data_IF_949131017668
#
_entry.id   IF_949131017668
#
_cell.length_a   1.000
_cell.length_b   1.000
_cell.length_c   1.000
_cell.angle_alpha   90.00
_cell.angle_beta   90.00
_cell.angle_gamma   90.00
#
_symmetry.space_group_name_H-M   'P 1'
#
loop_
_entity.id
_entity.type
_entity.pdbx_description
1 polymer ?
#
# COMPACT_ATOMS: atom_id res chain seq x y z
N UNK A 1 18.87 3.85 9.39
CA UNK A 1 18.55 3.60 8.37
C UNK A 1 19.59 2.04 7.87
N UNK A 2 20.82 2.61 7.78
CA UNK A 2 22.13 1.62 7.28
C UNK A 2 22.13 0.35 8.49
N UNK A 3 22.03 0.68 9.39
CA UNK A 3 22.46 -0.51 10.86
C UNK A 3 22.28 -1.60 10.97
N UNK A 4 20.39 -1.64 10.13
CA UNK A 4 19.55 -2.33 10.55
C UNK A 4 19.69 -3.56 9.34
N UNK A 5 20.28 -3.07 8.33
CA UNK A 5 20.65 -4.48 6.77
C UNK A 5 22.17 -4.76 7.06
N UNK A 6 22.87 -3.89 7.51
CA UNK A 6 24.63 -4.73 7.86
C UNK A 6 24.88 -6.32 8.41
N UNK A 7 23.70 -7.17 8.56
CA UNK A 7 23.95 -8.34 9.15
C UNK A 7 23.25 -9.11 7.66
N UNK A 8 22.45 -8.61 6.35
CA UNK A 8 22.31 -9.56 5.74
C UNK A 8 22.98 -9.01 4.36
N UNK A 9 24.19 -8.54 3.98
CA UNK A 9 24.05 -7.75 2.83
C UNK A 9 25.71 -9.01 2.30
N UNK A 10 25.66 -9.83 3.57
CA UNK A 10 26.72 -10.94 3.73
C UNK A 10 26.40 -12.54 3.38
N UNK A 11 24.90 -12.69 3.54
CA UNK A 11 24.09 -14.27 3.81
C UNK A 11 23.85 -14.27 2.52
N UNK A 12 24.54 -15.51 2.42
CA UNK A 12 24.10 -16.39 1.15
C UNK A 12 22.71 -16.57 0.78
N UNK A 13 21.86 -17.01 -0.39
CA UNK A 13 20.34 -16.92 -0.47
C UNK A 13 19.78 -17.23 0.52
N UNK A 14 20.16 -18.92 0.46
CA UNK A 14 19.87 -20.39 1.59
C UNK A 14 19.93 -19.92 3.35
N UNK A 15 20.53 -19.27 3.37
CA UNK A 15 20.84 -18.56 5.12
C UNK A 15 19.47 -16.87 5.04
N UNK A 16 19.22 -16.36 3.40
CA UNK A 16 18.59 -15.34 4.14
C UNK A 16 17.06 -15.61 3.44
N UNK A 17 16.95 -16.64 3.19
CA UNK A 17 15.22 -17.37 2.70
C UNK A 17 14.72 -18.14 4.26
N UNK A 18 15.50 -18.88 4.84
CA UNK A 18 15.52 -19.53 6.09
C UNK A 18 15.16 -18.09 6.99
N UNK A 19 16.24 -16.81 7.35
CA UNK A 19 16.05 -16.25 7.88
C UNK A 19 14.33 -15.20 8.13
N UNK A 20 14.24 -15.10 6.54
CA UNK A 20 13.24 -14.75 6.13
C UNK A 20 11.59 -15.98 6.14
N UNK A 21 11.99 -17.12 6.51
CA UNK A 21 10.51 -17.99 6.70
C UNK A 21 10.24 -17.80 8.00
N UNK A 22 11.74 -17.71 8.98
CA UNK A 22 11.93 -17.49 10.46
C UNK A 22 10.72 -16.29 10.95
N UNK A 23 11.21 -14.87 10.44
CA UNK A 23 10.38 -14.00 10.95
C UNK A 23 8.83 -13.94 10.16
N UNK A 24 8.78 -14.61 8.59
CA UNK A 24 7.30 -14.56 8.41
C UNK A 24 6.46 -15.25 9.80
N UNK A 25 7.14 -16.40 10.17
CA UNK A 25 6.64 -17.89 11.18
C UNK A 25 6.42 -16.79 12.24
N UNK A 26 7.34 -16.17 12.46
CA UNK A 26 7.31 -15.61 13.99
C UNK A 26 5.86 -14.04 14.09
N UNK A 27 5.87 -13.24 13.09
CA UNK A 27 5.26 -12.64 12.64
C UNK A 27 3.19 -13.15 12.48
N UNK A 28 3.79 -14.05 11.56
CA UNK A 28 2.37 -14.87 11.75
C UNK A 28 1.63 -15.78 13.19
N UNK A 29 2.73 -15.97 13.98
CA UNK A 29 2.90 -16.79 15.15
C UNK A 29 1.92 -15.33 16.27
N UNK A 30 2.55 -14.50 16.06
CA UNK A 30 2.21 -13.02 16.92
C UNK A 30 1.01 -12.30 16.37
N UNK A 31 0.92 -12.78 15.00
CA UNK A 31 -0.74 -11.92 14.43
C UNK A 31 -1.74 -12.99 14.75
N UNK A 32 -1.40 -14.18 14.65
CA UNK A 32 -1.97 -15.08 15.24
C UNK A 32 -2.69 -14.95 17.28
N UNK A 33 -1.65 -14.80 17.44
CA UNK A 33 -1.76 -14.72 19.05
C UNK A 33 -3.03 -13.11 19.36
N UNK A 34 -2.52 -12.48 18.78
CA UNK A 34 -3.18 -10.94 18.63
C UNK A 34 -5.01 -11.40 18.10
N UNK A 35 -4.83 -12.12 17.32
CA UNK A 35 -6.65 -12.35 16.79
C UNK A 35 -7.32 -12.95 17.39
N UNK A 36 -6.65 -13.73 18.58
CA UNK A 36 -7.33 -14.48 19.19
C UNK A 36 -7.76 -14.32 20.64
N UNK A 37 -7.04 -12.83 21.03
CA UNK A 37 -7.23 -12.35 22.06
C UNK A 37 -8.46 -11.01 21.26
N UNK A 38 -8.05 -10.18 20.54
CA UNK A 38 -9.23 -9.73 19.55
C UNK A 38 -10.61 -10.56 19.72
N UNK A 39 -10.60 -11.58 18.55
CA UNK A 39 -11.93 -12.67 19.70
C UNK A 39 -12.37 -12.64 20.91
N UNK A 40 -11.54 -13.18 21.60
CA UNK A 40 -11.95 -13.34 22.77
C UNK A 40 -12.89 -11.95 23.04
N UNK A 41 -11.95 -10.53 23.17
CA UNK A 41 -12.88 -9.52 23.89
C UNK A 41 -13.82 -8.99 23.43
N UNK A 42 -14.16 -8.77 21.48
CA UNK A 42 -15.26 -9.22 21.00
C UNK A 42 -16.40 -10.43 21.16
N UNK A 43 -16.41 -11.39 21.48
CA UNK A 43 -16.92 -12.70 22.18
C UNK A 43 -17.13 -11.86 23.43
N UNK A 44 -16.45 -11.35 24.21
CA UNK A 44 -16.90 -11.28 25.75
C UNK A 44 -17.83 -10.06 26.05
N UNK A 45 -17.72 -9.18 24.92
CA UNK A 45 -18.71 -8.23 24.45
C UNK A 45 -19.42 -8.47 24.84
N UNK A 46 -19.79 -9.10 23.25
CA UNK A 46 -20.85 -9.89 22.72
C UNK A 46 -21.76 -10.78 23.87
N UNK A 47 -21.05 -11.54 24.78
CA UNK A 47 -22.07 -11.98 26.05
C UNK A 47 -22.66 -11.27 27.00
N UNK A 48 -21.95 -10.18 27.09
CA UNK A 48 -22.57 -9.50 28.35
C UNK A 48 -23.67 -8.52 27.75
N UNK A 49 -24.19 -8.46 26.56
CA UNK A 49 -25.57 -7.80 26.13
C UNK A 49 -26.90 -8.67 25.40
N UNK A 50 -26.05 -10.40 26.35
CA UNK A 50 -26.84 -11.61 25.84
C UNK A 50 -28.06 -12.24 27.52
N UNK A 51 -29.27 -11.70 27.56
CA UNK A 51 -30.04 -12.11 28.73
C UNK A 51 -29.83 -13.61 28.81
N UNK A 52 -29.58 -14.14 27.99
CA UNK A 52 -29.23 -15.99 28.48
C UNK A 52 -27.48 -16.52 28.38
N UNK A 53 -27.02 -15.21 28.99
CA UNK A 53 -25.69 -15.48 29.54
C UNK A 53 -25.39 -15.56 30.82
N UNK A 54 -24.72 -16.34 31.54
CA UNK A 54 -24.41 -15.91 33.21
C UNK A 54 -23.71 -14.83 33.62
N UNK A 55 -22.52 -14.16 32.00
CA UNK A 55 -22.53 -12.89 32.43
C UNK A 55 -23.07 -11.35 31.63
N UNK A 56 -24.77 -11.95 31.43
CA UNK A 56 -25.28 -10.61 31.46
C UNK A 56 -25.50 -9.28 32.13
N UNK A 57 -25.11 -7.98 31.31
CA UNK A 57 -25.11 -6.89 32.57
C UNK A 57 -24.96 -5.87 31.26
N UNK A 58 -26.65 -5.91 30.81
CA UNK A 58 -26.61 -4.90 30.00
C UNK A 58 -26.12 -3.37 29.64
N UNK A 59 -25.91 -2.89 31.30
CA UNK A 59 -25.19 -1.71 31.23
C UNK A 59 -24.01 -1.62 31.24
N UNK A 60 -22.83 -2.71 31.00
CA UNK A 60 -21.79 -2.43 30.36
C UNK A 60 -21.74 -2.56 28.73
N UNK A 61 -22.52 -3.48 28.23
CA UNK A 61 -22.94 -3.73 27.04
C UNK A 61 -23.41 -1.97 26.06
N UNK A 62 -24.29 -1.48 26.94
CA UNK A 62 -24.77 -0.29 26.48
C UNK A 62 -24.01 0.82 26.42
N UNK A 63 -23.01 0.64 27.73
CA UNK A 63 -22.34 1.69 28.08
C UNK A 63 -21.10 1.81 26.69
N UNK A 64 -20.44 0.60 26.47
CA UNK A 64 -19.66 0.04 25.61
C UNK A 64 -19.89 0.77 24.06
N UNK A 65 -21.58 0.42 23.95
CA UNK A 65 -21.90 1.06 22.37
C UNK A 65 -21.97 2.32 22.82
N UNK A 66 -22.07 2.80 23.62
CA UNK A 66 -22.81 4.35 23.45
C UNK A 66 -21.29 5.31 23.56
N UNK A 67 -20.21 4.69 24.13
CA UNK A 67 -19.14 5.70 24.20
C UNK A 67 -18.51 5.01 22.83
N UNK A 68 -18.51 3.98 22.06
CA UNK A 68 -18.12 4.19 20.63
C UNK A 68 -18.95 4.69 20.04
N UNK A 69 -20.07 5.18 19.93
CA UNK A 69 -21.02 6.19 19.06
C UNK A 69 -20.84 7.40 19.31
N UNK A 70 -20.27 7.94 20.24
CA UNK A 70 -19.96 9.14 20.82
C UNK A 70 -18.44 8.96 20.04
N UNK A 71 -17.72 8.49 20.19
CA UNK A 71 -15.92 8.57 19.75
C UNK A 71 -16.52 8.85 17.90
N UNK A 72 -16.90 8.02 17.86
CA UNK A 72 -16.94 7.86 16.08
C UNK A 72 -18.02 8.95 15.49
N UNK A 73 -18.68 9.84 16.19
CA UNK A 73 -19.33 10.84 15.72
C UNK A 73 -17.83 12.01 16.14
N UNK A 74 -17.54 11.87 17.18
CA UNK A 74 -16.45 13.16 17.15
C UNK A 74 -15.29 13.00 16.93
N UNK A 75 -15.04 11.83 15.66
CA UNK A 75 -14.10 11.58 14.69
C UNK A 75 -14.73 12.11 13.70
N UNK A 76 -15.56 11.97 13.26
CA UNK A 76 -16.12 12.12 11.64
C UNK A 76 -16.47 13.74 11.73
N UNK A 77 -16.80 14.16 13.15
CA UNK A 77 -17.06 15.70 13.30
C UNK A 77 -15.53 16.23 12.87
N UNK A 78 -14.24 15.95 13.92
CA UNK A 78 -13.62 16.24 13.31
C UNK A 78 -12.40 16.42 11.94
N UNK A 79 -12.99 15.50 11.01
CA UNK A 79 -12.05 15.07 9.99
C UNK A 79 -13.26 15.73 8.84
N UNK A 80 -14.47 15.78 9.03
CA UNK A 80 -15.18 17.30 8.70
C UNK A 80 -14.64 18.55 8.24
N UNK A 81 -14.43 19.09 10.00
CA UNK A 81 -14.02 20.63 9.97
C UNK A 81 -12.51 20.78 9.34
N UNK A 82 -11.65 19.42 8.62
CA UNK A 82 -10.32 19.46 8.40
C UNK A 82 -10.54 19.44 6.53
N UNK A 83 -12.08 19.55 6.22
CA UNK A 83 -12.53 19.63 5.10
C UNK A 83 -12.24 18.12 4.01
N UNK A 84 -12.29 17.10 4.72
CA UNK A 84 -12.24 15.55 3.93
C UNK A 84 -14.25 15.51 4.01
N UNK A 85 -14.60 15.01 3.08
CA UNK A 85 -15.54 14.28 3.10
C UNK A 85 -16.02 12.77 3.61
N UNK A 86 -17.15 12.67 3.73
CA UNK A 86 -17.33 11.12 4.91
C UNK A 86 -18.66 10.41 3.97
N UNK A 87 -18.04 9.81 3.31
CA UNK A 87 -18.48 8.97 2.18
C UNK A 87 -19.76 7.62 2.86
N UNK A 88 -19.23 6.81 4.15
CA UNK A 88 -19.93 5.84 4.56
C UNK A 88 -19.13 5.82 6.06
N UNK A 89 -20.31 5.19 7.28
CA UNK A 89 -19.12 5.00 8.72
C UNK A 89 -20.00 3.88 8.79
N UNK A 90 -19.00 2.90 9.35
CA UNK A 90 -19.74 1.70 10.21
C UNK A 90 -19.49 1.36 11.51
N UNK A 91 -19.78 1.02 12.70
CA UNK A 91 -19.14 1.07 13.67
C UNK A 91 -17.83 1.23 14.73
N UNK A 92 -17.01 1.15 13.89
CA UNK A 92 -15.73 1.58 14.60
C UNK A 92 -14.63 1.95 13.33
N UNK A 93 -15.60 2.54 12.06
CA UNK A 93 -14.52 2.88 10.88
C UNK A 93 -15.14 3.98 9.93
N UNK A 94 -14.55 4.68 9.39
CA UNK A 94 -15.43 6.11 8.32
C UNK A 94 -14.65 6.06 6.93
N UNK A 95 -15.37 6.04 6.06
CA UNK A 95 -14.55 6.18 4.75
C UNK A 95 -14.49 7.29 4.35
N UNK A 96 -13.92 8.17 3.97
CA UNK A 96 -13.53 9.50 3.80
C UNK A 96 -13.02 9.92 1.73
N UNK A 97 -13.58 11.17 2.14
CA UNK A 97 -13.32 11.75 0.86
C UNK A 97 -12.18 12.36 0.78
N UNK A 98 -11.05 12.44 0.17
CA UNK A 98 -10.03 13.44 0.21
C UNK A 98 -10.40 15.15 -0.43
N UNK A 99 -9.86 16.39 0.33
CA UNK A 99 -10.02 17.17 -0.46
C UNK A 99 -9.14 17.76 -1.50
N UNK A 100 -9.11 18.29 -2.49
CA UNK A 100 -8.46 18.73 -3.68
C UNK A 100 -6.70 18.89 -3.01
N UNK A 101 -6.93 19.68 -2.30
CA UNK A 101 -5.72 20.27 -1.77
C UNK A 101 -4.65 18.66 -1.10
N UNK A 102 -5.39 17.43 -1.10
CA UNK A 102 -4.72 16.68 -0.89
C UNK A 102 -3.73 16.16 -1.87
N UNK A 103 -4.51 16.44 -3.23
CA UNK A 103 -3.64 15.96 -4.33
C UNK A 103 -3.04 17.29 -5.23
N UNK A 104 -2.87 18.02 -4.54
CA UNK A 104 -2.25 19.42 -5.20
C UNK A 104 -1.17 19.01 -5.74
N UNK A 105 0.02 18.40 -4.58
CA UNK A 105 1.73 17.51 -5.62
C UNK A 105 1.11 16.10 -6.34
N UNK A 106 0.28 15.54 -6.32
CA UNK A 106 0.39 14.80 -7.05
C UNK A 106 0.09 15.04 -8.82
N UNK A 107 -0.81 16.28 -8.51
CA UNK A 107 -1.69 16.79 -9.57
C UNK A 107 -0.37 17.66 -10.03
N UNK A 108 0.39 18.50 -9.38
CA UNK A 108 1.61 19.22 -9.80
C UNK A 108 2.79 18.27 -10.73
N UNK A 109 2.56 17.09 -9.70
CA UNK A 109 3.79 16.40 -10.68
C UNK A 109 3.78 15.57 -11.39
N UNK A 110 2.10 15.41 -11.94
CA UNK A 110 1.58 14.76 -12.90
C UNK A 110 1.71 16.09 -14.17
N UNK A 111 0.80 16.91 -13.83
CA UNK A 111 0.63 18.10 -14.77
C UNK A 111 2.04 18.69 -15.41
N UNK A 112 2.99 18.86 -14.57
CA UNK A 112 4.41 19.40 -14.92
C UNK A 112 5.31 18.12 -15.66
N UNK A 113 4.86 17.04 -16.05
CA UNK A 113 5.32 16.43 -17.32
C UNK A 113 6.32 15.63 -16.97
N UNK A 114 6.43 15.50 -15.89
CA UNK A 114 7.59 14.43 -15.17
C UNK A 114 7.62 13.09 -15.64
N UNK A 115 7.00 12.19 -16.50
CA UNK A 115 6.89 11.54 -17.86
C UNK A 115 5.58 11.92 -18.33
N UNK A 116 5.98 11.91 -19.88
CA UNK A 116 5.13 11.09 -21.10
C UNK A 116 4.25 10.33 -20.97
N UNK A 117 5.47 9.10 -20.58
CA UNK A 117 5.11 7.60 -20.51
C UNK A 117 4.10 7.32 -19.64
N UNK A 118 4.21 7.74 -18.52
CA UNK A 118 3.23 7.52 -17.73
C UNK A 118 1.77 8.16 -18.12
N UNK A 119 1.80 9.29 -18.11
CA UNK A 119 0.42 9.90 -18.92
C UNK A 119 0.14 8.63 -20.41
N UNK A 120 0.52 8.60 -21.04
CA UNK A 120 0.77 7.90 -22.28
C UNK A 120 -0.53 6.26 -21.76
N UNK A 121 0.35 5.65 -20.73
CA UNK A 121 -0.07 4.49 -20.05
C UNK A 121 -1.31 4.78 -19.12
N UNK A 122 -1.13 5.68 -18.11
CA UNK A 122 -2.37 6.39 -17.76
C UNK A 122 -3.68 6.19 -18.30
N UNK A 123 -3.55 7.28 -19.61
CA UNK A 123 -4.33 7.35 -20.63
C UNK A 123 -5.17 5.71 -21.53
N UNK A 124 -4.33 5.05 -21.80
CA UNK A 124 -4.40 4.19 -22.34
C UNK A 124 -5.38 2.37 -21.34
N UNK A 125 -5.32 3.30 -20.62
CA UNK A 125 -5.67 2.60 -18.94
C UNK A 125 -6.91 2.86 -18.82
N UNK A 126 -7.35 3.93 -18.77
CA UNK A 126 -8.84 4.98 -18.61
C UNK A 126 -9.11 4.69 -19.48
N UNK A 127 -9.21 4.35 -21.31
CA UNK A 127 -9.14 4.25 -22.71
C UNK A 127 -10.23 2.79 -22.49
N UNK A 128 -8.92 1.85 -22.22
CA UNK A 128 -9.60 0.28 -21.62
C UNK A 128 -10.70 0.23 -20.87
N UNK A 129 -10.64 1.18 -19.84
CA UNK A 129 -11.39 1.11 -18.50
C UNK A 129 -13.14 1.36 -19.05
N UNK A 130 -13.04 2.78 -19.82
CA UNK A 130 -14.26 3.38 -20.31
C UNK A 130 -14.68 2.60 -21.58
N UNK A 131 -14.04 1.59 -22.25
CA UNK A 131 -15.19 0.88 -23.37
C UNK A 131 -16.43 0.32 -22.64
N UNK A 132 -17.64 0.88 -23.49
CA UNK A 132 -18.46 -0.12 -23.08
C UNK A 132 -18.87 -1.15 -23.16
N UNK A 133 -17.83 -2.11 -24.76
CA UNK A 133 -17.52 -3.83 -24.65
C UNK A 133 -16.95 -4.41 -23.16
N UNK A 134 -16.12 -3.38 -22.67
CA UNK A 134 -15.31 -4.15 -21.90
C UNK A 134 -16.06 -5.27 -20.92
N UNK A 135 -15.37 -5.91 -20.77
CA UNK A 135 -15.99 -7.31 -19.67
C UNK A 135 -14.65 -7.55 -19.21
N UNK A 136 -13.48 -6.89 -19.13
CA UNK A 136 -12.56 -7.38 -18.04
C UNK A 136 -12.42 -6.45 -17.07
N UNK A 137 -11.29 -7.21 -16.12
CA UNK A 137 -10.83 -6.23 -14.76
C UNK A 137 -10.36 -5.14 -14.68
N UNK A 138 -10.27 -4.66 -13.59
CA UNK A 138 -8.90 -3.76 -13.83
C UNK A 138 -8.02 -3.89 -13.43
N UNK A 139 -7.88 -5.31 -12.86
CA UNK A 139 -6.49 -6.02 -12.82
C UNK A 139 -5.92 -6.05 -14.70
N UNK A 140 -6.54 -6.90 -15.09
CA UNK A 140 -6.85 -8.23 -16.00
C UNK A 140 -6.24 -6.60 -17.24
N UNK A 141 -6.76 -5.44 -16.86
CA UNK A 141 -6.68 -4.07 -17.72
C UNK A 141 -4.99 -3.49 -17.80
N UNK A 142 -4.78 -3.48 -16.59
CA UNK A 142 -3.62 -2.86 -16.69
C UNK A 142 -2.54 -3.76 -16.30
N UNK A 143 -2.35 -5.12 -16.19
CA UNK A 143 -0.97 -6.30 -16.42
C UNK A 143 -1.00 -6.44 -18.04
N UNK A 144 -2.24 -6.36 -18.84
CA UNK A 144 -1.79 -5.98 -20.57
C UNK A 144 -1.35 -4.85 -20.23
N UNK A 145 -1.64 -3.45 -20.34
CA UNK A 145 -1.17 -2.43 -20.71
C UNK A 145 0.42 -2.47 -19.85
N UNK A 146 0.46 -2.60 -19.01
CA UNK A 146 2.02 -2.41 -18.27
C UNK A 146 2.57 -3.71 -18.88
N UNK A 147 2.24 -5.04 -19.32
CA UNK A 147 3.19 -5.82 -20.22
C UNK A 147 3.38 -5.36 -21.66
N UNK A 148 2.44 -4.28 -22.71
CA UNK A 148 2.38 -4.17 -23.87
C UNK A 148 3.10 -2.83 -23.90
N UNK A 149 3.54 -2.47 -22.67
CA UNK A 149 4.71 -1.39 -22.68
C UNK A 149 6.15 -1.65 -22.45
N UNK A 150 6.11 -2.71 -21.42
CA UNK A 150 7.41 -3.22 -21.20
C UNK A 150 8.03 -3.90 -22.25
N UNK A 151 7.50 -4.94 -23.72
CA UNK A 151 7.69 -5.37 -24.23
C UNK A 151 7.85 -4.87 -25.45
N UNK A 152 7.02 -3.59 -25.82
CA UNK A 152 7.23 -2.75 -26.92
C UNK A 152 8.72 -1.25 -26.69
N UNK A 153 9.88 -1.39 -26.42
CA UNK A 153 10.79 -1.05 -26.00
C UNK A 153 10.97 1.22 -27.27
N UNK A 154 10.31 0.55 -28.05
CA UNK A 154 10.34 1.62 -29.03
C UNK A 154 9.53 2.83 -28.01
N UNK A 155 8.00 2.56 -27.03
CA UNK A 155 7.31 3.14 -26.75
C UNK A 155 8.18 4.20 -25.83
N UNK A 156 9.10 3.96 -25.23
CA UNK A 156 9.65 5.18 -24.36
C UNK A 156 10.91 5.26 -24.40
N UNK A 157 11.33 6.08 -23.55
CA UNK A 157 13.23 6.40 -23.53
C UNK A 157 13.22 6.23 -22.10
N UNK A 158 14.96 5.94 -21.73
CA UNK A 158 15.32 6.10 -20.67
C UNK A 158 15.48 6.87 -20.10
N UNK A 159 15.49 7.82 -20.39
CA UNK A 159 15.56 9.68 -20.17
C UNK A 159 14.00 9.56 -19.16
N UNK A 160 12.92 9.27 -19.96
CA UNK A 160 11.52 9.68 -19.60
C UNK A 160 11.47 9.16 -17.72
N UNK A 161 12.13 7.96 -17.52
CA UNK A 161 12.21 7.54 -16.07
C UNK A 161 13.51 8.17 -15.16
N UNK A 162 14.62 9.11 -15.94
CA UNK A 162 15.22 9.87 -15.01
C UNK A 162 14.57 10.82 -14.50
N UNK A 163 12.94 11.35 -15.04
CA UNK A 163 12.71 12.49 -15.09
C UNK A 163 11.70 12.58 -13.90
N UNK A 164 11.66 11.27 -13.44
CA UNK A 164 10.87 10.86 -12.32
C UNK A 164 11.47 11.60 -11.04
N UNK A 165 10.38 12.28 -10.14
CA UNK A 165 11.06 12.57 -8.82
C UNK A 165 12.05 11.22 -7.95
N UNK A 166 11.26 10.03 -8.18
CA UNK A 166 11.84 8.78 -7.26
C UNK A 166 13.72 8.77 -8.38
N UNK A 167 13.80 9.18 -9.52
CA UNK A 167 15.44 9.71 -9.64
C UNK A 167 16.39 11.12 -8.94
N UNK A 168 15.22 11.59 -8.94
CA UNK A 168 16.41 12.66 -8.61
C UNK A 168 17.37 12.90 -6.96
N UNK A 169 15.96 12.12 -6.13
CA UNK A 169 16.17 12.09 -4.59
C UNK A 169 16.91 11.00 -4.11
N UNK A 170 17.28 10.00 -5.01
CA UNK A 170 16.98 8.50 -4.83
C UNK A 170 18.49 7.73 -5.47
N UNK A 171 19.30 7.86 -4.67
CA UNK A 171 21.10 7.17 -4.80
C UNK A 171 20.99 5.69 -5.12
N UNK A 172 19.81 5.14 -5.06
CA UNK A 172 19.92 3.48 -5.32
C UNK A 172 18.78 3.25 -7.06
N UNK A 173 17.64 4.03 -6.94
CA UNK A 173 17.39 4.50 -8.28
C UNK A 173 18.33 5.09 -9.43
N UNK A 174 18.98 5.90 -9.45
CA UNK A 174 20.04 6.58 -10.03
C UNK A 174 21.41 5.51 -10.00
N UNK A 175 21.81 4.44 -9.07
CA UNK A 175 22.34 3.34 -9.23
C UNK A 175 22.07 2.26 -10.15
N UNK A 176 20.92 1.81 -10.04
CA UNK A 176 20.21 1.21 -10.86
C UNK A 176 20.45 1.39 -12.13
N UNK A 177 19.61 2.73 -13.11
CA UNK A 177 19.56 3.08 -14.19
C UNK A 177 21.07 3.58 -14.37
N UNK A 178 21.83 3.79 -13.86
CA UNK A 178 23.34 3.75 -14.33
C UNK A 178 24.20 1.97 -14.72
N UNK A 179 23.52 1.11 -14.48
CA UNK A 179 23.60 -0.28 -14.74
C UNK A 179 22.99 -0.37 -16.10
N UNK A 180 22.06 0.03 -15.79
CA UNK A 180 20.31 -0.29 -16.74
C UNK A 180 21.35 0.43 -18.35
N UNK A 181 21.55 1.74 -18.09
CA UNK A 181 22.15 2.25 -19.46
C UNK A 181 23.63 1.49 -20.20
N UNK A 182 24.44 0.55 -18.99
CA UNK A 182 25.30 0.54 -19.46
C UNK A 182 25.66 -0.67 -19.94
N UNK A 183 24.47 -1.76 -19.66
CA UNK A 183 24.79 -3.26 -20.06
C UNK A 183 23.63 -2.78 -21.20
N UNK A 184 22.46 -2.15 -21.24
CA UNK A 184 21.15 -2.43 -21.95
C UNK A 184 20.22 -1.82 -22.83
N UNK A 185 21.34 -0.52 -23.23
CA UNK A 185 20.76 0.18 -24.63
C UNK A 185 20.86 -0.50 -25.94
N UNK A 186 21.27 -1.44 -25.70
CA UNK A 186 21.04 -2.80 -27.60
C UNK A 186 20.92 -3.80 -26.99
N UNK A 187 19.68 -4.50 -25.66
CA UNK A 187 19.40 -5.67 -25.54
C UNK A 187 17.99 -5.81 -25.26
N UNK A 188 17.04 -6.42 -25.89
CA UNK A 188 15.80 -6.89 -25.50
C UNK A 188 15.51 -8.17 -24.19
N UNK A 189 15.17 -7.74 -22.97
CA UNK A 189 15.16 -9.43 -22.06
C UNK A 189 13.64 -9.99 -22.07
N UNK A 190 13.87 -11.24 -22.23
CA UNK A 190 12.91 -12.15 -22.60
C UNK A 190 12.26 -11.91 -21.27
N UNK A 191 11.23 -12.10 -20.81
CA UNK A 191 10.33 -12.39 -19.48
C UNK A 191 10.70 -13.47 -18.70
N UNK A 192 11.79 -13.62 -17.48
CA UNK A 192 11.90 -14.40 -16.82
C UNK A 192 13.15 -14.26 -16.27
N UNK A 193 14.31 -13.30 -17.08
CA UNK A 193 15.05 -13.41 -16.66
C UNK A 193 15.18 -12.06 -15.72
N UNK A 194 14.82 -12.56 -14.54
CA UNK A 194 14.81 -11.73 -13.03
C UNK A 194 16.09 -10.63 -12.97
N UNK A 195 16.30 -9.66 -12.44
CA UNK A 195 16.86 -9.06 -11.28
C UNK A 195 16.69 -9.62 -10.22
N UNK A 196 17.65 -9.60 -9.49
CA UNK A 196 17.84 -9.91 -7.99
C UNK A 196 17.49 -8.16 -7.03
N UNK A 197 16.07 -9.21 -6.51
CA UNK A 197 15.27 -8.08 -5.82
C UNK A 197 16.05 -7.28 -4.65
N UNK A 198 15.38 -5.95 -4.71
CA UNK A 198 15.21 -4.84 -3.36
C UNK A 198 14.23 -4.85 -3.02
N UNK A 199 14.06 -4.92 -1.31
CA UNK A 199 12.57 -5.04 -0.81
C UNK A 199 13.12 -3.48 0.15
N UNK A 200 11.71 -2.97 0.61
CA UNK A 200 11.61 -1.66 0.67
C UNK A 200 10.29 -2.12 1.59
N UNK A 201 10.56 -1.19 2.68
CA UNK A 201 9.73 -1.21 4.35
C UNK A 201 9.71 0.30 4.36
N UNK A 202 8.66 1.15 5.16
CA UNK A 202 8.09 2.52 5.56
C UNK A 202 8.99 2.78 6.48
N UNK A 203 9.25 3.94 7.01
CA UNK A 203 10.10 4.52 8.04
C UNK A 203 9.37 4.77 9.18
N UNK A 204 8.45 4.65 9.86
CA UNK A 204 8.06 5.05 10.53
C UNK A 204 6.99 4.39 11.59
N UNK A 205 7.31 3.49 12.44
CA UNK A 205 6.85 2.51 13.82
C UNK A 205 6.37 3.42 14.42
N UNK A 206 5.38 4.00 14.89
CA UNK A 206 4.67 4.58 16.25
C UNK A 206 5.40 3.86 16.98
N UNK A 207 6.03 4.67 18.39
CA UNK A 207 6.29 3.97 19.44
C UNK A 207 5.22 4.18 20.33
N UNK A 208 3.88 3.35 20.55
CA UNK A 208 3.10 3.25 21.10
C UNK A 208 3.66 2.77 23.17
N UNK A 209 4.79 3.08 23.92
CA UNK A 209 5.12 3.19 25.06
C UNK A 209 6.04 4.28 25.22
N UNK A 210 5.89 5.19 25.98
CA UNK A 210 6.60 6.52 26.30
C UNK A 210 5.54 7.04 27.25
#
# INVERSE_FOLDING_TARGET
>A
MAKILDPFINLSYDNFIKKYSSVCFTYDSLNSKQKVIKLYMNSFYGVTGRSDSPFYELGLAGGVTSAGQENIKLVANYIKKKGFGIKYGDTDSLYLTCPDFCYEKCDLAYNNGKSQLFKTIGERIMDNVRDINNDRSLHDIIEDVLRDTITNTKQWDFEQFIETEAYVNNKCVQRFMGRMKGEYENRILVPGERFSFVVTYPETTFDLYS
#
